data_IF_591039887914
#
_entry.id   IF_591039887914
#
_cell.length_a   1.000
_cell.length_b   1.000
_cell.length_c   1.000
_cell.angle_alpha   90.00
_cell.angle_beta   90.00
_cell.angle_gamma   90.00
#
_symmetry.space_group_name_H-M   'P 1'
#
loop_
_entity.id
_entity.type
_entity.pdbx_description
1 polymer ?
#
# COMPACT_ATOMS: atom_id res chain seq x y z
N UNK A 1 -5.22 -8.01 -16.96
CA UNK A 1 -4.45 -8.18 -15.90
C UNK A 1 -5.17 -8.66 -14.27
N UNK A 2 -4.37 -9.37 -13.79
CA UNK A 2 -4.72 -9.69 -12.23
C UNK A 2 -4.78 -8.87 -11.59
N UNK A 3 -6.28 -8.40 -10.62
CA UNK A 3 -5.87 -7.39 -9.30
C UNK A 3 -5.07 -7.69 -8.46
N UNK A 4 -4.44 -8.57 -8.49
CA UNK A 4 -3.02 -8.85 -7.41
C UNK A 4 -1.76 -8.18 -7.74
N UNK A 5 -1.96 -8.56 -9.03
CA UNK A 5 -0.85 -7.37 -9.46
C UNK A 5 -0.88 -6.08 -9.21
N UNK A 6 -1.59 -5.42 -9.28
CA UNK A 6 -2.21 -4.34 -9.09
C UNK A 6 -1.77 -3.72 -7.70
N UNK A 7 -2.32 -5.06 -6.52
CA UNK A 7 -1.92 -4.72 -5.06
C UNK A 7 -0.39 -5.11 -4.85
N UNK A 8 0.56 -5.67 -5.61
CA UNK A 8 1.83 -6.06 -5.13
C UNK A 8 2.68 -4.58 -5.56
N UNK A 9 2.29 -3.82 -7.06
CA UNK A 9 2.60 -2.97 -7.87
C UNK A 9 2.20 -1.37 -6.54
N UNK A 10 1.16 -1.58 -6.26
CA UNK A 10 0.95 -0.36 -5.11
C UNK A 10 1.73 -0.44 -3.81
N UNK A 11 1.73 -2.36 -3.68
CA UNK A 11 3.13 -2.59 -2.22
C UNK A 11 4.19 -1.70 -2.68
N UNK A 12 4.50 -2.45 -3.36
CA UNK A 12 6.38 -1.53 -3.77
C UNK A 12 6.17 -0.36 -3.43
N UNK A 13 5.30 0.80 -4.12
CA UNK A 13 5.25 1.83 -4.43
C UNK A 13 4.82 2.68 -3.05
N UNK A 14 4.14 1.85 -2.54
CA UNK A 14 3.78 2.01 -1.11
C UNK A 14 4.95 1.82 -0.10
N UNK A 15 5.98 0.86 0.51
CA UNK A 15 7.17 0.35 0.59
C UNK A 15 8.10 1.62 0.52
N UNK A 16 8.67 1.48 -1.23
CA UNK A 16 9.57 2.57 -1.32
C UNK A 16 8.98 4.07 -0.56
N UNK A 17 7.50 4.53 -1.15
CA UNK A 17 7.59 5.56 -0.30
C UNK A 17 7.29 5.95 1.11
N UNK A 18 7.22 4.85 1.54
CA UNK A 18 7.06 5.35 3.01
C UNK A 18 8.80 5.25 3.53
N UNK A 19 9.12 4.47 2.82
CA UNK A 19 11.21 3.80 3.04
C UNK A 19 11.87 5.80 3.22
N UNK A 20 11.11 5.98 2.17
CA UNK A 20 12.08 7.86 1.72
C UNK A 20 11.42 8.48 3.07
N UNK A 21 9.66 8.57 2.79
CA UNK A 21 9.40 9.25 3.89
C UNK A 21 9.95 9.36 5.37
N UNK A 22 10.03 8.07 5.70
CA UNK A 22 10.45 7.78 7.06
C UNK A 22 11.91 8.46 7.43
N UNK A 23 13.07 8.21 6.38
CA UNK A 23 14.28 8.73 6.36
C UNK A 23 14.16 10.67 6.27
N UNK A 24 13.16 11.47 5.67
CA UNK A 24 12.93 12.08 5.77
C UNK A 24 12.30 12.95 7.00
N UNK A 25 11.27 12.24 7.19
CA UNK A 25 10.66 12.54 8.85
C UNK A 25 11.89 12.17 10.27
N UNK A 26 12.59 11.40 10.24
CA UNK A 26 13.83 12.19 10.52
C UNK A 26 14.82 12.80 10.65
N UNK A 27 15.29 13.32 9.67
CA UNK A 27 15.84 14.16 9.36
C UNK A 27 15.25 15.79 9.53
N UNK A 28 13.75 15.62 9.60
CA UNK A 28 13.27 16.87 9.87
C UNK A 28 12.29 17.36 10.89
N UNK A 29 13.21 16.26 12.40
CA UNK A 29 12.59 15.99 13.65
C UNK A 29 11.28 16.06 13.58
N UNK A 30 10.50 15.02 12.89
CA UNK A 30 9.02 15.11 12.51
C UNK A 30 7.99 15.81 11.92
N UNK A 31 8.39 16.89 11.30
CA UNK A 31 7.57 17.68 10.35
C UNK A 31 6.68 16.97 9.42
N UNK A 32 7.39 15.75 9.15
CA UNK A 32 7.08 15.26 8.06
C UNK A 32 5.46 13.49 8.24
N UNK A 33 5.85 13.62 9.60
CA UNK A 33 4.80 12.63 10.20
C UNK A 33 3.56 12.44 9.20
N UNK A 34 3.06 13.26 8.84
CA UNK A 34 1.58 12.87 8.44
C UNK A 34 2.33 12.37 7.11
N UNK A 35 2.71 12.63 6.30
CA UNK A 35 3.62 12.16 5.00
C UNK A 35 4.15 10.77 5.39
N UNK A 36 5.01 10.23 6.13
CA UNK A 36 5.12 8.74 6.60
C UNK A 36 3.87 8.13 7.03
N UNK A 37 2.78 8.90 7.49
CA UNK A 37 1.71 7.65 8.31
C UNK A 37 1.29 8.14 6.92
N UNK A 38 0.65 8.57 5.62
CA UNK A 38 -0.44 8.47 4.78
C UNK A 38 0.37 7.32 3.47
N UNK A 39 2.20 7.22 3.83
CA UNK A 39 2.50 6.58 2.97
C UNK A 39 2.37 4.59 3.73
N UNK A 40 2.38 4.96 4.86
CA UNK A 40 2.22 4.04 5.90
C UNK A 40 1.33 3.00 5.77
N UNK A 41 -0.14 3.43 5.62
CA UNK A 41 -1.30 3.22 5.44
C UNK A 41 -1.72 2.62 4.20
N UNK A 42 -0.79 3.52 2.99
CA UNK A 42 -1.04 3.19 1.45
C UNK A 42 -0.17 1.71 1.28
N UNK A 43 0.75 1.25 2.03
CA UNK A 43 1.51 0.27 2.16
C UNK A 43 1.00 -0.78 2.98
N UNK A 44 0.50 -1.18 3.92
CA UNK A 44 -0.78 -1.61 4.95
C UNK A 44 -1.91 -2.37 4.09
N UNK A 45 -2.26 -1.10 3.53
CA UNK A 45 -4.03 -1.47 2.99
C UNK A 45 -3.79 -1.75 1.48
N UNK A 46 -2.58 -1.68 0.97
CA UNK A 46 -2.99 -2.25 -0.85
C UNK A 46 -2.75 -3.77 -0.60
N UNK A 47 -2.19 -4.48 -0.28
CA UNK A 47 -1.81 -6.28 0.37
C UNK A 47 -3.67 -6.62 0.82
N UNK A 48 -4.10 -6.37 1.49
CA UNK A 48 -5.77 -6.58 2.11
C UNK A 48 -6.54 -6.34 1.43
N UNK A 49 -6.55 -5.02 0.36
CA UNK A 49 -7.38 -4.43 -0.23
C UNK A 49 -7.62 -5.37 -1.66
N UNK A 50 -6.34 -5.97 -1.93
CA UNK A 50 -6.04 -6.61 -2.76
C UNK A 50 -6.33 -7.83 -3.36
N UNK A 51 -6.19 -8.23 -2.16
CA UNK A 51 -6.62 -9.91 -1.99
C UNK A 51 -8.43 -9.85 -1.02
N UNK A 52 -8.57 -8.80 -0.48
CA UNK A 52 -10.17 -8.71 -0.70
C UNK A 52 -10.95 -8.86 -2.20
N UNK A 53 -10.44 -7.68 -3.34
CA UNK A 53 -10.74 -8.08 -4.66
C UNK A 53 -10.83 -9.32 -5.27
N UNK A 54 -9.55 -10.00 -5.08
CA UNK A 54 -9.51 -11.02 -5.74
C UNK A 54 -10.41 -12.01 -5.33
N UNK A 55 -10.58 -12.41 -3.59
CA UNK A 55 -11.67 -13.30 -3.47
C UNK A 55 -13.25 -12.64 -3.98
N UNK A 56 -13.45 -11.48 -4.23
CA UNK A 56 -14.83 -10.99 -4.88
C UNK A 56 -15.10 -11.63 -6.11
N UNK A 57 -13.61 -11.54 -6.58
CA UNK A 57 -14.05 -11.87 -8.26
C UNK A 57 -13.56 -13.25 -8.46
N UNK A 58 -13.40 -14.10 -7.39
CA UNK A 58 -13.22 -15.09 -7.50
C UNK A 58 -14.57 -15.80 -6.95
N UNK A 59 -15.45 -15.27 -5.88
CA UNK A 59 -16.64 -15.98 -5.99
C UNK A 59 -17.72 -15.24 -7.21
N UNK A 60 -17.60 -14.37 -7.92
CA UNK A 60 -18.06 -13.82 -8.96
C UNK A 60 -18.12 -14.82 -10.07
N UNK A 61 -16.83 -15.61 -10.61
CA UNK A 61 -16.27 -16.22 -11.05
C UNK A 61 -17.26 -17.81 -11.10
N UNK A 62 -17.99 -18.13 -9.93
CA UNK A 62 -18.46 -19.69 -9.48
C UNK A 62 -20.13 -19.39 -9.53
N UNK A 63 -20.44 -18.08 -10.00
CA UNK A 63 -22.01 -18.03 -10.06
C UNK A 63 -22.38 -17.84 -11.69
#
# INVERSE_FOLDING_TARGET
>A
MRPIFWGIILFLIGVFGWLVSVIFNVLTLGEFKWVSNFFGVVFLASLPVAIVFELIRWFKRKK
#
